data_IF_818541741134
#
_entry.id   IF_818541741134
#
_cell.length_a   1.000
_cell.length_b   1.000
_cell.length_c   1.000
_cell.angle_alpha   90.00
_cell.angle_beta   90.00
_cell.angle_gamma   90.00
#
_symmetry.space_group_name_H-M   'P 1'
#
loop_
_entity.id
_entity.type
_entity.pdbx_description
1 polymer ?
#
# COMPACT_ATOMS: atom_id res chain seq x y z
N UNK A 1 -7.34 -19.78 21.28
CA UNK A 1 -7.18 -18.57 20.02
C UNK A 1 -7.01 -18.70 18.55
N UNK A 2 -7.55 -18.07 17.66
CA UNK A 2 -8.00 -17.96 16.55
C UNK A 2 -7.01 -17.79 15.40
N UNK A 3 -5.96 -17.04 16.24
CA UNK A 3 -4.98 -16.48 15.52
C UNK A 3 -3.46 -17.29 15.71
N UNK A 4 -2.68 -17.44 14.81
CA UNK A 4 -1.75 -18.15 14.71
C UNK A 4 -0.48 -16.79 15.58
N UNK A 5 0.05 -17.21 16.32
CA UNK A 5 0.97 -16.85 17.80
C UNK A 5 2.11 -16.55 16.67
N UNK A 6 2.29 -16.05 15.95
CA UNK A 6 3.69 -15.69 15.12
C UNK A 6 4.18 -14.24 15.71
N UNK A 7 3.45 -13.33 16.41
CA UNK A 7 3.56 -11.98 16.80
C UNK A 7 3.67 -11.79 18.29
N UNK A 8 4.43 -11.41 19.05
CA UNK A 8 4.08 -10.99 20.01
C UNK A 8 3.53 -9.16 20.68
N UNK A 9 1.91 -9.14 20.33
CA UNK A 9 1.42 -7.84 20.34
C UNK A 9 1.62 -7.31 21.51
N UNK A 10 1.53 -5.80 21.38
CA UNK A 10 1.67 -4.99 22.79
C UNK A 10 -0.26 -5.85 22.96
N UNK A 11 -0.40 -5.72 24.75
CA UNK A 11 -1.64 -5.72 25.08
C UNK A 11 -2.25 -4.63 25.32
N UNK A 12 -3.05 -3.88 24.37
CA UNK A 12 -3.53 -2.85 23.77
C UNK A 12 -4.65 -2.93 22.84
N UNK A 13 -5.95 -3.06 23.11
CA UNK A 13 -6.97 -3.49 21.90
C UNK A 13 -7.30 -2.25 21.35
N UNK A 14 -7.10 -1.97 20.19
CA UNK A 14 -7.25 0.01 19.53
C UNK A 14 -9.00 -0.69 19.12
N UNK A 15 -9.42 0.81 19.42
CA UNK A 15 -10.77 0.68 18.88
C UNK A 15 -10.62 1.60 17.28
N UNK A 16 -9.92 2.65 17.81
CA UNK A 16 -9.97 3.77 16.51
C UNK A 16 -8.81 4.62 16.52
N UNK A 17 -8.52 5.75 15.62
CA UNK A 17 -7.34 6.54 15.47
C UNK A 17 -7.96 7.79 15.29
N UNK A 18 -7.29 8.95 15.38
CA UNK A 18 -7.70 10.01 15.06
C UNK A 18 -6.61 11.36 15.30
N UNK A 19 -5.92 11.47 13.60
CA UNK A 19 -4.59 12.40 14.09
C UNK A 19 -3.67 11.67 14.24
N UNK A 20 -2.87 12.04 15.21
CA UNK A 20 -1.93 11.27 15.84
C UNK A 20 -1.67 10.31 16.78
N UNK A 21 -3.12 10.14 17.27
CA UNK A 21 -3.96 9.39 18.02
C UNK A 21 -4.05 8.00 18.18
N UNK A 22 -4.23 6.92 18.77
CA UNK A 22 -4.86 5.80 18.63
C UNK A 22 -5.44 5.69 19.98
N UNK A 23 -6.80 5.42 20.29
CA UNK A 23 -7.94 4.78 21.42
C UNK A 23 -7.90 3.29 21.84
N UNK A 24 -7.73 2.96 22.62
CA UNK A 24 -7.79 1.71 23.14
C UNK A 24 -9.36 1.31 23.22
N UNK A 25 -10.25 0.41 23.88
CA UNK A 25 -11.31 0.31 23.76
C UNK A 25 -12.16 0.48 24.83
N UNK A 26 -11.11 0.93 26.20
CA UNK A 26 -11.73 1.48 27.43
C UNK A 26 -11.86 3.00 27.23
N UNK A 27 -11.04 3.36 26.23
CA UNK A 27 -10.92 4.82 26.08
C UNK A 27 -9.62 5.58 26.34
N UNK A 28 -8.89 4.87 26.58
CA UNK A 28 -7.29 5.19 26.81
C UNK A 28 -6.82 5.62 25.71
N UNK A 29 -6.01 6.73 25.95
CA UNK A 29 -5.41 7.52 24.30
C UNK A 29 -4.36 7.47 24.78
N UNK A 30 -3.13 6.87 23.07
CA UNK A 30 -2.00 6.57 23.07
C UNK A 30 -1.41 7.77 22.04
N UNK A 31 -0.10 8.33 21.68
CA UNK A 31 0.21 8.85 20.63
C UNK A 31 0.92 7.61 20.26
N UNK A 32 0.47 7.89 19.16
CA UNK A 32 1.49 6.64 17.69
C UNK A 32 2.41 7.21 17.58
N UNK A 33 3.23 7.05 17.48
CA UNK A 33 4.81 7.08 17.02
C UNK A 33 5.03 6.10 15.98
N UNK A 34 4.17 4.90 16.00
CA UNK A 34 4.42 3.77 14.96
C UNK A 34 3.84 3.82 13.69
N UNK A 35 2.73 4.88 13.34
CA UNK A 35 1.91 5.15 12.32
C UNK A 35 1.24 4.00 11.83
N UNK A 36 1.88 2.50 12.21
CA UNK A 36 1.60 1.66 11.62
C UNK A 36 2.65 1.06 10.47
N UNK A 37 3.65 1.16 10.90
CA UNK A 37 4.86 1.46 10.30
C UNK A 37 4.89 2.71 9.00
N UNK A 38 4.70 3.53 9.21
CA UNK A 38 4.95 4.29 8.29
C UNK A 38 3.57 4.34 6.94
N UNK A 39 2.60 3.54 7.56
CA UNK A 39 1.65 3.25 6.65
C UNK A 39 0.45 4.90 6.68
N UNK A 40 0.08 5.21 8.04
CA UNK A 40 -0.73 6.19 7.92
C UNK A 40 -0.11 7.54 8.49
N UNK A 41 0.88 8.06 7.45
CA UNK A 41 1.62 9.03 7.35
C UNK A 41 1.15 10.07 7.56
N UNK A 42 -0.35 10.32 7.07
CA UNK A 42 -1.06 11.45 7.11
C UNK A 42 -1.94 11.54 8.22
N UNK A 43 -1.89 10.42 9.28
CA UNK A 43 -2.75 10.46 10.13
C UNK A 43 -3.72 9.67 10.22
N UNK A 44 -4.20 8.87 11.65
CA UNK A 44 -5.45 8.39 11.62
C UNK A 44 -6.68 9.11 11.22
N UNK A 45 -7.58 8.83 10.51
CA UNK A 45 -8.85 9.13 10.15
C UNK A 45 -9.02 10.53 8.76
N UNK A 46 -7.71 10.24 8.67
CA UNK A 46 -7.59 12.13 7.59
C UNK A 46 -8.94 12.86 6.85
N UNK A 47 -9.50 13.60 7.02
CA UNK A 47 -10.57 13.64 6.40
C UNK A 47 -10.97 13.67 4.94
N UNK A 48 -9.63 14.25 4.49
CA UNK A 48 -9.81 13.95 2.75
C UNK A 48 -9.65 13.01 2.80
N UNK A 49 -8.87 11.73 2.85
CA UNK A 49 -8.87 10.40 2.72
C UNK A 49 -10.60 9.58 2.95
N UNK A 50 -10.45 9.98 3.63
CA UNK A 50 -12.11 9.18 4.32
C UNK A 50 -13.42 9.66 3.65
N UNK A 51 -12.76 11.06 2.92
CA UNK A 51 -14.10 11.68 1.67
C UNK A 51 -13.62 11.10 0.62
N UNK A 52 -12.48 10.87 0.16
CA UNK A 52 -12.25 9.97 -1.22
C UNK A 52 -12.42 8.94 -1.30
N UNK A 53 -12.05 8.04 -0.04
CA UNK A 53 -12.70 6.56 0.25
C UNK A 53 -14.22 6.93 -0.35
N UNK A 54 -15.31 7.24 0.66
CA UNK A 54 -16.21 7.47 0.26
C UNK A 54 -17.47 7.90 -0.98
N UNK A 55 -16.53 8.69 -1.46
CA UNK A 55 -16.89 8.72 -3.06
C UNK A 55 -16.72 7.68 -3.96
N UNK A 56 -15.30 7.39 -3.92
CA UNK A 56 -14.60 5.94 -4.69
C UNK A 56 -15.55 4.97 -4.44
N UNK A 57 -16.00 4.52 -3.01
CA UNK A 57 -16.88 3.38 -2.56
C UNK A 57 -18.03 3.68 -3.70
N UNK A 58 -19.07 4.51 -3.35
CA UNK A 58 -20.03 4.73 -4.21
C UNK A 58 -19.83 4.53 -5.98
N UNK A 59 -19.04 4.38 -6.43
CA UNK A 59 -18.58 4.26 -7.71
C UNK A 59 -18.33 3.08 -8.65
N UNK A 60 -17.36 2.77 -7.58
CA UNK A 60 -17.01 1.52 -7.68
C UNK A 60 -15.65 0.64 -7.18
N UNK A 61 -15.77 -0.50 -6.59
CA UNK A 61 -14.69 -0.75 -5.45
C UNK A 61 -13.30 -1.39 -6.25
N UNK A 62 -13.81 -2.27 -7.50
CA UNK A 62 -13.23 -3.32 -8.34
C UNK A 62 -13.58 -3.28 -9.65
N UNK A 63 -12.43 -3.42 -10.87
CA UNK A 63 -12.44 -3.89 -11.93
C UNK A 63 -11.67 -4.50 -12.08
N UNK A 64 -11.50 -5.16 -13.60
CA UNK A 64 -10.33 -6.43 -13.83
C UNK A 64 -9.37 -5.15 -14.69
N UNK A 65 -8.00 -5.84 -14.39
CA UNK A 65 -6.98 -4.93 -15.63
C UNK A 65 -7.46 -5.38 -17.37
N UNK A 66 -8.36 -6.09 -17.30
CA UNK A 66 -9.15 -5.62 -18.65
C UNK A 66 -9.51 -3.95 -19.36
N UNK A 67 -9.63 -3.46 -18.34
CA UNK A 67 -10.47 -2.20 -18.42
C UNK A 67 -9.45 -1.15 -17.88
N UNK A 68 -9.46 0.06 -18.99
CA UNK A 68 -8.98 1.30 -18.31
C UNK A 68 -9.43 1.77 -16.98
N UNK A 69 -8.97 1.89 -15.87
CA UNK A 69 -8.75 2.74 -14.31
C UNK A 69 -8.14 4.23 -14.41
N UNK A 70 -8.79 5.15 -14.79
CA UNK A 70 -8.63 6.11 -14.77
C UNK A 70 -7.81 6.74 -13.17
N UNK A 71 -8.03 6.53 -12.47
CA UNK A 71 -7.38 6.55 -10.79
C UNK A 71 -5.72 6.05 -10.80
N UNK A 72 -5.59 4.84 -11.60
CA UNK A 72 -4.34 4.19 -11.35
C UNK A 72 -3.93 4.86 -12.41
N UNK A 73 -4.28 5.58 -13.79
CA UNK A 73 -3.76 5.70 -14.50
C UNK A 73 -2.90 7.65 -13.69
N UNK A 74 -4.09 8.14 -13.61
CA UNK A 74 -3.54 9.56 -12.45
C UNK A 74 -2.51 9.21 -12.08
N UNK A 75 -2.61 7.99 -10.86
CA UNK A 75 -1.14 8.09 -9.91
C UNK A 75 0.05 7.48 -10.71
N UNK A 76 0.04 6.70 -11.77
CA UNK A 76 1.04 6.47 -12.74
C UNK A 76 1.69 7.49 -13.27
N UNK A 77 1.00 8.42 -13.98
CA UNK A 77 1.85 9.73 -14.32
C UNK A 77 1.94 10.61 -13.53
N UNK A 78 1.54 10.61 -12.29
CA UNK A 78 2.07 11.40 -10.89
C UNK A 78 3.26 10.61 -10.69
N UNK A 79 3.67 9.91 -10.19
CA UNK A 79 4.96 9.02 -10.32
C UNK A 79 5.81 8.89 -11.10
N UNK A 80 5.68 9.20 -12.26
CA UNK A 80 6.52 9.01 -13.81
C UNK A 80 7.23 10.23 -13.36
N UNK A 81 5.91 11.47 -13.37
CA UNK A 81 6.69 13.08 -13.04
C UNK A 81 7.69 13.35 -12.30
N UNK A 82 7.74 12.23 -11.27
CA UNK A 82 8.27 12.95 -9.92
C UNK A 82 9.15 11.94 -9.94
N UNK A 83 9.59 11.03 -10.63
CA UNK A 83 10.88 9.90 -10.15
C UNK A 83 11.77 10.01 -11.41
N UNK A 84 12.86 9.15 -11.31
CA UNK A 84 13.08 8.76 -12.94
C UNK A 84 12.61 7.48 -14.03
N UNK A 85 11.58 7.27 -13.09
CA UNK A 85 10.69 5.66 -14.22
C UNK A 85 10.26 6.33 -15.60
N UNK A 86 9.85 5.78 -16.61
CA UNK A 86 9.42 5.83 -17.38
C UNK A 86 8.08 5.05 -17.86
N UNK A 87 7.53 4.92 -16.71
CA UNK A 87 5.94 3.66 -16.33
C UNK A 87 6.53 2.90 -15.24
N UNK A 88 4.82 2.09 -14.85
CA UNK A 88 4.43 2.24 -13.53
C UNK A 88 3.69 0.79 -13.81
N UNK A 89 4.37 0.00 -13.10
CA UNK A 89 3.19 -1.28 -12.88
C UNK A 89 2.98 -1.65 -11.40
N UNK A 90 1.56 -2.02 -11.27
CA UNK A 90 0.89 -1.81 -10.08
C UNK A 90 0.74 -3.47 -9.58
N UNK A 91 0.67 -3.87 -8.75
CA UNK A 91 0.79 -5.19 -7.94
C UNK A 91 0.37 -5.36 -6.14
N UNK A 92 -0.48 -5.82 -5.84
CA UNK A 92 -0.99 -5.72 -4.35
C UNK A 92 -0.02 -6.04 -3.26
N UNK A 93 1.53 -6.13 -3.18
CA UNK A 93 2.11 -6.46 -2.03
C UNK A 93 4.03 -5.94 -2.48
N UNK A 94 4.30 -5.53 -1.38
CA UNK A 94 6.04 -4.89 -1.42
C UNK A 94 6.41 -6.99 -1.76
N UNK A 95 6.26 -7.85 -1.59
CA UNK A 95 6.46 -9.07 -2.19
C UNK A 95 6.57 -9.50 -3.47
N UNK A 96 5.30 -9.01 -4.27
CA UNK A 96 5.05 -8.88 -5.60
C UNK A 96 6.03 -7.78 -6.15
N UNK A 97 5.83 -7.10 -5.92
CA UNK A 97 6.97 -5.63 -6.47
C UNK A 97 8.15 -5.96 -6.72
N UNK A 98 8.74 -6.93 -5.47
CA UNK A 98 9.85 -7.63 -5.43
C UNK A 98 9.91 -8.80 -6.60
N UNK A 99 9.55 -9.61 -6.76
CA UNK A 99 9.23 -10.47 -7.09
C UNK A 99 9.48 -10.24 -8.95
N UNK A 100 8.21 -9.28 -9.17
CA UNK A 100 7.91 -8.71 -10.77
C UNK A 100 9.42 -7.46 -11.02
N UNK A 101 10.43 -7.01 -9.93
CA UNK A 101 11.71 -6.57 -10.27
C UNK A 101 12.53 -7.29 -10.61
N UNK A 102 12.68 -8.18 -9.71
CA UNK A 102 13.40 -9.96 -10.20
C UNK A 102 13.18 -10.26 -11.59
N UNK A 103 11.98 -10.62 -11.81
CA UNK A 103 11.72 -11.41 -13.07
C UNK A 103 11.93 -10.82 -14.69
N UNK A 104 11.82 -9.24 -14.94
CA UNK A 104 11.73 -7.96 -15.14
C UNK A 104 12.77 -7.69 -15.65
N UNK A 105 14.51 -7.54 -14.56
CA UNK A 105 15.41 -7.71 -14.87
C UNK A 105 15.98 -8.76 -15.72
N UNK A 106 15.56 -10.32 -15.23
CA UNK A 106 15.98 -11.57 -16.27
C UNK A 106 15.70 -11.98 -16.96
N UNK A 107 14.18 -11.35 -17.61
CA UNK A 107 13.48 -11.26 -18.66
C UNK A 107 14.76 -10.01 -19.40
N UNK A 108 14.50 -8.89 -19.41
CA UNK A 108 15.53 -8.27 -20.02
C UNK A 108 16.47 -8.32 -20.39
N UNK A 109 17.32 -9.51 -20.01
CA UNK A 109 18.55 -9.77 -19.54
C UNK A 109 19.18 -11.16 -20.62
N UNK A 110 17.87 -12.06 -20.46
CA UNK A 110 17.73 -12.67 -21.63
C UNK A 110 17.27 -12.48 -22.96
N UNK A 111 16.51 -11.37 -23.05
CA UNK A 111 15.87 -11.07 -24.50
C UNK A 111 17.91 -10.10 -25.05
N UNK A 112 18.28 -9.88 -24.35
CA UNK A 112 19.37 -8.83 -25.04
C UNK A 112 20.82 -10.00 -25.04
N UNK A 113 20.61 -11.51 -24.90
CA UNK A 113 21.18 -12.83 -25.42
C UNK A 113 22.10 -13.31 -24.45
N UNK A 114 22.11 -12.18 -23.16
CA UNK A 114 23.10 -12.59 -22.29
C UNK A 114 22.74 -13.79 -21.37
N UNK A 115 24.04 -14.81 -21.74
CA UNK A 115 23.98 -16.61 -20.70
C UNK A 115 23.66 -15.99 -19.36
N UNK A 116 23.15 -16.29 -18.84
CA UNK A 116 22.86 -16.73 -17.35
C UNK A 116 24.46 -16.61 -16.90
N UNK A 117 24.85 -16.26 -15.53
CA UNK A 117 25.57 -16.52 -14.69
C UNK A 117 25.22 -16.60 -13.80
N UNK A 118 25.50 -18.01 -13.45
CA UNK A 118 25.32 -18.95 -12.38
C UNK A 118 25.32 -18.41 -10.97
#
# INVERSE_FOLDING_TARGET
MSILGVYNPIDIEVDHGDGVYIYSSDGTRYLDFTSGIGVTSLGHSHPVLINALKVQAEKIWHCSNLFKITNQKKVADKIVKNSFASSVFFCNSGSEATETSIKAARKFFFEKGEKKKK
#
